data_IF_421446357955
#
_entry.id   IF_421446357955
#
_cell.length_a   1.000
_cell.length_b   1.000
_cell.length_c   1.000
_cell.angle_alpha   90.00
_cell.angle_beta   90.00
_cell.angle_gamma   90.00
#
_symmetry.space_group_name_H-M   'P 1'
#
loop_
_entity.id
_entity.type
_entity.pdbx_description
1 polymer ?
#
# COMPACT_ATOMS: atom_id res chain seq x y z
N UNK A 1 -14.30 -17.27 -19.02
CA UNK A 1 -14.41 -16.37 -17.42
C UNK A 1 -13.32 -15.03 -17.11
N UNK A 2 -14.26 -14.40 -16.67
CA UNK A 2 -13.57 -13.06 -16.65
C UNK A 2 -12.59 -13.34 -15.07
N UNK A 3 -10.97 -12.59 -15.10
CA UNK A 3 -10.45 -12.82 -14.05
C UNK A 3 -10.94 -12.04 -12.59
N UNK A 4 -10.81 -12.57 -11.68
CA UNK A 4 -11.31 -11.69 -10.42
C UNK A 4 -10.19 -10.84 -10.04
N UNK A 5 -10.33 -9.89 -9.89
CA UNK A 5 -9.37 -8.60 -9.38
C UNK A 5 -9.95 -8.13 -8.41
N UNK A 6 -9.22 -7.82 -7.14
CA UNK A 6 -9.13 -6.93 -6.00
C UNK A 6 -9.27 -5.25 -6.39
N UNK A 7 -9.76 -4.53 -5.69
CA UNK A 7 -9.87 -3.54 -5.29
C UNK A 7 -10.15 -2.65 -4.18
N UNK A 8 -9.07 -2.34 -3.43
CA UNK A 8 -9.18 -1.31 -2.26
C UNK A 8 -10.03 0.06 -2.89
N UNK A 9 -10.13 0.29 -1.72
CA UNK A 9 -11.51 2.07 -2.33
C UNK A 9 -10.91 2.99 -1.33
N UNK A 10 -9.19 2.66 -1.39
CA UNK A 10 -8.70 4.29 -1.08
C UNK A 10 -8.52 5.01 -1.76
N UNK A 11 -8.24 6.35 -2.01
CA UNK A 11 -7.86 7.19 -2.82
C UNK A 11 -7.05 6.90 -3.61
N UNK A 12 -5.42 6.39 -2.87
CA UNK A 12 -3.92 6.24 -3.30
C UNK A 12 -4.52 4.96 -4.66
N UNK A 13 -5.72 3.81 -5.08
CA UNK A 13 -6.00 3.35 -5.66
C UNK A 13 -6.76 3.98 -6.80
N UNK A 14 -7.07 5.75 -6.40
CA UNK A 14 -8.29 6.02 -7.30
C UNK A 14 -7.74 6.26 -9.34
N UNK A 15 -6.33 6.63 -9.22
CA UNK A 15 -5.80 7.09 -10.39
C UNK A 15 -5.82 5.45 -11.40
N UNK A 16 -5.62 4.17 -10.94
CA UNK A 16 -5.78 2.75 -11.70
C UNK A 16 -7.26 2.71 -12.00
N UNK A 17 -7.87 3.27 -10.84
CA UNK A 17 -9.85 2.66 -11.10
C UNK A 17 -10.13 3.82 -12.59
N UNK A 18 -10.14 4.86 -12.45
CA UNK A 18 -10.48 5.96 -12.96
C UNK A 18 -10.27 5.71 -14.24
N UNK A 19 -8.76 5.37 -14.58
CA UNK A 19 -8.81 4.94 -16.48
C UNK A 19 -9.19 3.37 -16.68
N UNK A 20 -9.41 2.51 -15.94
CA UNK A 20 -10.01 1.35 -16.08
C UNK A 20 -11.59 1.81 -16.38
N UNK A 21 -11.98 2.61 -15.67
CA UNK A 21 -13.55 2.88 -16.27
C UNK A 21 -13.50 3.70 -17.31
N UNK A 22 -12.42 4.53 -17.72
CA UNK A 22 -12.55 5.86 -18.96
C UNK A 22 -12.50 4.87 -20.08
N UNK A 23 -11.51 3.60 -20.10
CA UNK A 23 -11.31 2.91 -21.27
C UNK A 23 -12.26 1.74 -21.21
N UNK A 24 -13.21 1.86 -20.95
CA UNK A 24 -14.08 0.82 -20.60
C UNK A 24 -13.59 -0.65 -20.27
N UNK A 25 -12.29 -0.51 -19.59
CA UNK A 25 -11.62 -2.26 -19.17
C UNK A 25 -12.27 -2.80 -18.00
N UNK A 26 -12.79 -2.58 -17.64
CA UNK A 26 -13.51 -2.90 -16.37
C UNK A 26 -14.87 -3.92 -17.37
N UNK A 27 -15.07 -4.28 -18.11
CA UNK A 27 -16.11 -5.20 -18.96
C UNK A 27 -15.12 -6.17 -19.23
N UNK A 28 -13.67 -6.28 -19.05
CA UNK A 28 -12.85 -7.57 -19.19
C UNK A 28 -12.86 -8.50 -17.72
N UNK A 29 -12.70 -7.64 -16.63
CA UNK A 29 -12.73 -8.39 -15.21
C UNK A 29 -13.89 -8.11 -14.62
N UNK A 30 -13.70 -8.88 -13.90
CA UNK A 30 -14.84 -8.97 -12.44
C UNK A 30 -14.11 -8.23 -10.87
N UNK A 31 -14.85 -7.34 -10.75
CA UNK A 31 -13.93 -6.64 -9.58
C UNK A 31 -14.45 -6.33 -8.15
N UNK A 32 -13.50 -6.87 -7.29
CA UNK A 32 -14.13 -7.66 -6.14
C UNK A 32 -13.68 -6.35 -5.03
N UNK A 33 -14.36 -5.55 -4.61
CA UNK A 33 -14.00 -4.61 -3.67
C UNK A 33 -13.88 -5.18 -2.00
N UNK A 34 -12.69 -4.83 -1.73
CA UNK A 34 -12.71 -5.15 0.18
C UNK A 34 -11.59 -4.11 0.84
N UNK A 35 -11.18 -4.07 1.75
CA UNK A 35 -10.00 -3.81 2.58
C UNK A 35 -9.11 -4.48 2.47
N UNK A 36 -7.32 -3.70 2.44
CA UNK A 36 -6.63 -4.74 2.25
C UNK A 36 -6.27 -5.93 2.81
N UNK A 37 -6.87 -5.87 3.95
CA UNK A 37 -6.54 -7.36 4.97
C UNK A 37 -7.95 -8.22 4.45
N UNK A 38 -9.41 -8.25 3.87
CA UNK A 38 -10.10 -8.69 3.20
C UNK A 38 -9.61 -9.26 1.76
N UNK A 39 -8.74 -8.52 0.74
CA UNK A 39 -8.60 -8.87 -0.43
C UNK A 39 -7.28 -9.66 -0.53
N UNK A 40 -6.32 -9.48 0.90
CA UNK A 40 -5.21 -10.42 1.02
C UNK A 40 -5.83 -11.79 1.11
N UNK A 41 -6.51 -12.15 2.51
CA UNK A 41 -7.46 -13.15 2.73
C UNK A 41 -7.92 -13.93 1.44
N UNK A 42 -8.75 -13.03 0.37
CA UNK A 42 -9.39 -13.54 -0.90
C UNK A 42 -8.42 -14.25 -1.77
N UNK A 43 -7.31 -13.16 -1.90
CA UNK A 43 -6.47 -13.97 -3.26
C UNK A 43 -5.23 -15.01 -2.67
N UNK A 44 -4.96 -14.88 -1.16
CA UNK A 44 -4.41 -15.93 -0.79
C UNK A 44 -5.32 -17.54 -0.96
N UNK A 45 -6.59 -17.60 -0.60
CA UNK A 45 -7.27 -18.44 -0.90
C UNK A 45 -7.96 -18.76 -2.09
N UNK A 46 -7.29 -18.51 -3.49
CA UNK A 46 -7.24 -18.49 -4.33
C UNK A 46 -9.30 -18.13 -5.08
N UNK A 47 -9.29 -17.33 -4.41
CA UNK A 47 -10.52 -16.56 -5.10
C UNK A 47 -10.98 -15.12 -5.22
N UNK A 48 -9.19 -14.66 -5.54
CA UNK A 48 -8.73 -13.73 -6.13
C UNK A 48 -7.93 -14.13 -7.11
N UNK A 49 -7.74 -13.92 -8.31
CA UNK A 49 -6.46 -13.93 -9.73
C UNK A 49 -5.60 -12.74 -8.87
N UNK A 50 -6.38 -11.46 -8.98
CA UNK A 50 -5.21 -10.44 -9.01
C UNK A 50 -5.57 -9.78 -7.68
N UNK A 51 -4.56 -9.22 -7.40
CA UNK A 51 -5.08 -7.89 -6.30
C UNK A 51 -3.80 -7.36 -6.00
N UNK A 52 -4.07 -5.26 -5.62
CA UNK A 52 -3.58 -5.21 -4.51
C UNK A 52 -3.02 -5.57 -3.03
N UNK A 53 -2.04 -5.89 -2.48
CA UNK A 53 -1.84 -5.85 -1.32
C UNK A 53 -0.71 -5.79 -0.54
N UNK A 54 -0.73 -5.85 0.76
CA UNK A 54 0.62 -5.49 1.62
C UNK A 54 1.88 -6.13 1.14
N UNK A 55 2.74 -4.79 1.17
CA UNK A 55 3.94 -5.67 0.52
C UNK A 55 4.60 -6.73 1.14
N UNK A 56 4.15 -6.76 2.72
CA UNK A 56 4.57 -7.83 3.83
C UNK A 56 4.13 -8.92 3.31
N UNK A 57 2.71 -8.50 2.82
CA UNK A 57 1.83 -10.30 2.63
C UNK A 57 2.45 -10.66 1.66
N UNK A 58 3.18 -10.41 0.46
CA UNK A 58 3.67 -10.63 -0.47
C UNK A 58 4.93 -11.98 0.28
N UNK A 59 5.59 -11.18 0.82
CA UNK A 59 6.79 -11.86 1.35
C UNK A 59 6.45 -12.83 2.16
N UNK A 60 5.61 -12.66 2.73
CA UNK A 60 4.50 -13.94 4.19
C UNK A 60 4.40 -14.97 3.17
N UNK A 61 3.89 -14.81 2.06
CA UNK A 61 3.36 -15.95 0.85
C UNK A 61 4.05 -16.17 -0.59
N UNK A 62 5.36 -15.69 -0.75
CA UNK A 62 6.00 -15.51 -1.96
C UNK A 62 5.90 -16.77 -2.91
N UNK A 63 5.85 -18.11 -2.34
CA UNK A 63 5.85 -19.32 -2.96
C UNK A 63 4.23 -19.65 -3.87
N UNK A 64 3.22 -18.98 -3.64
CA UNK A 64 1.82 -18.86 -4.19
C UNK A 64 1.48 -18.11 -5.14
N UNK A 65 2.87 -16.57 -4.94
CA UNK A 65 2.14 -15.71 -5.85
C UNK A 65 3.48 -15.35 -6.62
N UNK A 66 3.20 -14.05 -7.64
CA UNK A 66 4.00 -13.67 -8.09
C UNK A 66 3.40 -11.79 -8.79
N UNK A 67 4.37 -11.28 -8.29
CA UNK A 67 4.24 -10.13 -8.93
C UNK A 67 3.83 -9.39 -10.40
N UNK A 68 3.11 -8.42 -10.61
CA UNK A 68 2.98 -7.79 -11.80
C UNK A 68 4.01 -6.42 -11.76
N UNK A 69 5.16 -6.49 -12.54
CA UNK A 69 6.10 -5.19 -12.91
C UNK A 69 5.06 -4.15 -12.60
N UNK A 70 6.33 -3.06 -12.36
CA UNK A 70 5.54 -1.51 -12.60
C UNK A 70 4.22 -0.82 -12.26
N UNK A 71 3.88 -2.21 -11.08
CA UNK A 71 2.81 -1.46 -9.73
C UNK A 71 3.00 -1.87 -8.39
N UNK A 72 2.69 -0.18 -7.88
CA UNK A 72 3.17 -0.51 -6.54
C UNK A 72 2.24 0.69 -5.87
N UNK A 73 2.16 0.57 -4.73
CA UNK A 73 1.86 1.84 -4.00
C UNK A 73 3.45 1.99 -2.86
N UNK A 74 3.69 3.39 -3.52
CA UNK A 74 4.84 3.83 -2.47
C UNK A 74 5.27 5.24 -2.73
N UNK A 75 6.13 5.33 -1.49
CA UNK A 75 6.93 6.64 -1.86
C UNK A 75 8.27 6.73 -1.64
N UNK A 76 9.13 8.03 -2.06
CA UNK A 76 10.71 8.72 -1.77
C UNK A 76 10.14 9.97 -0.80
N UNK A 77 10.60 9.67 0.43
CA UNK A 77 9.93 10.40 1.43
C UNK A 77 8.65 10.19 1.74
N UNK A 78 7.41 11.21 2.34
CA UNK A 78 6.10 11.62 2.47
C UNK A 78 5.47 10.98 2.10
N UNK A 79 4.66 10.05 2.65
CA UNK A 79 3.05 9.49 2.11
C UNK A 79 1.78 9.59 2.40
N UNK A 80 1.60 11.03 3.42
CA UNK A 80 0.32 12.06 3.97
C UNK A 80 -0.46 11.03 4.20
N UNK A 81 -0.57 9.15 4.12
CA UNK A 81 -1.66 8.39 4.08
C UNK A 81 -1.37 7.70 5.03
N UNK A 82 -0.41 7.38 5.81
CA UNK A 82 0.50 6.53 6.80
C UNK A 82 1.31 7.03 7.94
N UNK A 83 0.32 7.48 8.94
CA UNK A 83 0.68 8.76 10.10
C UNK A 83 0.68 7.49 11.24
N UNK A 84 1.69 7.93 12.55
CA UNK A 84 1.67 7.58 13.68
C UNK A 84 0.96 9.20 14.25
N UNK A 85 -0.31 9.40 14.99
CA UNK A 85 -0.88 10.17 15.50
C UNK A 85 -0.32 9.93 17.48
N UNK A 86 0.12 10.78 18.00
CA UNK A 86 0.61 10.80 19.36
C UNK A 86 0.56 11.69 20.33
N UNK A 87 -0.28 11.85 21.61
CA UNK A 87 0.13 12.24 22.40
C UNK A 87 1.03 12.60 23.28
N UNK A 88 2.34 12.23 22.80
CA UNK A 88 3.49 12.23 23.34
C UNK A 88 5.01 12.36 22.05
N UNK A 89 6.04 13.06 22.56
CA UNK A 89 6.80 12.49 21.58
C UNK A 89 7.30 10.97 21.24
N UNK A 90 7.60 10.93 20.06
CA UNK A 90 7.79 9.57 19.65
C UNK A 90 8.79 8.96 20.86
N UNK A 91 10.04 9.56 21.23
CA UNK A 91 11.43 9.09 21.88
C UNK A 91 10.88 8.80 22.90
N UNK A 92 9.05 9.26 23.42
CA UNK A 92 9.13 9.10 25.04
C UNK A 92 7.85 7.78 25.04
N UNK A 93 7.58 7.14 23.35
CA UNK A 93 6.49 5.98 23.39
C UNK A 93 7.52 4.72 24.02
N UNK A 94 8.18 4.49 24.83
CA UNK A 94 8.93 3.26 25.27
C UNK A 94 7.60 3.04 26.76
N UNK A 95 7.44 1.73 26.67
CA UNK A 95 6.28 1.26 27.81
C UNK A 95 4.97 1.86 27.15
N UNK A 96 4.58 2.76 26.58
CA UNK A 96 3.50 3.48 26.22
C UNK A 96 2.68 2.11 24.85
N UNK A 97 1.19 2.46 24.95
CA UNK A 97 0.26 1.70 24.32
C UNK A 97 0.33 2.64 22.68
N UNK A 98 0.84 1.99 22.23
CA UNK A 98 -0.04 2.47 20.63
C UNK A 98 -0.86 1.28 19.35
N UNK A 99 -2.04 1.75 19.11
CA UNK A 99 -3.15 0.97 18.79
C UNK A 99 -2.94 1.49 17.16
N UNK A 100 -2.39 -0.15 16.22
CA UNK A 100 -2.31 -0.45 15.12
C UNK A 100 -4.02 -0.71 14.33
N UNK A 101 -4.06 -0.01 13.72
CA UNK A 101 -5.13 -0.16 12.33
C UNK A 101 -5.11 -1.71 11.94
N UNK A 102 -5.78 -2.58 12.14
CA UNK A 102 -6.08 -3.85 11.62
C UNK A 102 -6.16 -4.05 9.91
N UNK A 103 -6.11 -2.56 9.38
CA UNK A 103 -6.30 -2.52 7.63
C UNK A 103 -4.72 -2.50 6.97
N UNK A 104 -3.88 -3.01 7.45
CA UNK A 104 -2.74 -2.73 6.53
C UNK A 104 -1.63 -3.61 7.62
N UNK A 105 -1.05 -4.31 7.05
CA UNK A 105 -0.08 -5.03 7.87
C UNK A 105 1.39 -4.20 7.50
N UNK A 106 1.41 -3.71 6.14
CA UNK A 106 2.63 -3.47 6.13
C UNK A 106 3.57 -2.05 6.92
N UNK A 107 2.00 -1.37 6.81
CA UNK A 107 2.27 -0.37 7.94
C UNK A 107 2.59 -0.62 9.56
N UNK A 108 1.70 -1.69 9.90
CA UNK A 108 2.09 -2.26 11.47
C UNK A 108 3.57 -2.93 11.23
N UNK A 109 4.40 -3.57 10.60
CA UNK A 109 5.90 -3.35 10.51
C UNK A 109 6.96 -2.69 10.46
N UNK A 110 6.24 -1.54 9.43
CA UNK A 110 6.97 -0.38 9.48
C UNK A 110 6.91 0.37 10.76
N UNK A 111 6.05 0.58 11.18
CA UNK A 111 5.82 1.32 12.55
C UNK A 111 6.93 0.99 13.46
N UNK A 112 6.71 -0.61 13.75
CA UNK A 112 7.76 -1.55 14.48
C UNK A 112 9.01 -0.99 14.21
N UNK A 113 9.43 -1.21 13.02
CA UNK A 113 10.89 -0.75 12.36
C UNK A 113 11.40 0.69 12.75
N UNK A 114 10.40 1.85 12.16
CA UNK A 114 11.27 2.72 13.06
C UNK A 114 10.84 3.00 14.01
N UNK A 115 10.00 2.92 14.80
CA UNK A 115 10.09 2.66 16.25
C UNK A 115 11.00 1.75 16.98
N UNK A 116 11.85 0.66 16.59
CA UNK A 116 12.59 0.03 17.57
C UNK A 116 14.15 0.36 16.64
N UNK A 117 14.09 0.55 15.37
CA UNK A 117 15.25 0.67 14.79
C UNK A 117 15.73 2.50 14.77
N UNK A 118 14.88 2.99 14.51
CA UNK A 118 15.20 4.78 14.33
C UNK A 118 14.99 5.19 15.92
N UNK A 119 13.99 5.23 16.54
CA UNK A 119 13.87 5.57 17.79
C UNK A 119 14.63 5.37 19.07
N UNK A 120 14.80 3.95 18.69
CA UNK A 120 14.84 2.97 20.11
C UNK A 120 14.07 2.90 21.17
N UNK A 121 12.53 2.67 20.67
CA UNK A 121 11.62 3.14 21.55
C UNK A 121 10.93 1.60 21.77
N UNK A 122 10.55 1.43 23.08
CA UNK A 122 9.67 -0.29 22.95
C UNK A 122 8.45 0.03 23.98
N UNK A 123 7.42 -0.06 22.37
CA UNK A 123 5.93 0.01 23.19
C UNK A 123 5.47 -1.42 22.99
N UNK A 124 4.19 -1.16 23.95
CA UNK A 124 3.25 -2.00 23.98
C UNK A 124 2.07 -1.97 22.46
N UNK A 125 2.17 -3.07 22.13
CA UNK A 125 0.78 -2.88 20.38
C UNK A 125 -0.23 -3.40 21.28
N UNK A 126 -1.68 -2.89 20.36
CA UNK A 126 -3.10 -3.40 20.74
C UNK A 126 -3.73 -2.90 18.78
N UNK A 127 -4.30 -3.89 18.70
CA UNK A 127 -5.05 -3.71 17.58
C UNK A 127 -6.18 -3.60 17.43
N UNK A 128 -6.60 -2.18 16.83
CA UNK A 128 -8.11 -1.67 16.86
C UNK A 128 -8.87 -1.71 15.17
N UNK A 129 -9.88 -1.00 14.62
CA UNK A 129 -10.38 -0.92 14.05
C UNK A 129 -10.19 0.40 13.76
N UNK A 130 -9.97 1.20 12.35
CA UNK A 130 -9.51 2.13 12.29
C UNK A 130 -10.54 3.70 12.88
N UNK A 131 -10.80 3.80 13.49
CA UNK A 131 -11.37 4.76 14.27
C UNK A 131 -10.62 5.67 15.29
N UNK A 132 -9.99 6.85 15.05
CA UNK A 132 -9.12 7.29 15.89
C UNK A 132 -9.63 7.69 17.51
N UNK A 133 -10.98 8.26 17.69
CA UNK A 133 -11.44 8.46 18.82
C UNK A 133 -11.30 7.31 20.11
N UNK A 134 -11.94 5.92 19.31
CA UNK A 134 -11.73 4.68 20.06
C UNK A 134 -10.43 4.19 20.35
N UNK A 135 -9.36 3.73 19.20
CA UNK A 135 -8.15 3.87 19.27
C UNK A 135 -7.45 4.20 20.87
N UNK A 136 -7.13 5.46 20.51
CA UNK A 136 -6.75 6.80 21.62
C UNK A 136 -7.36 6.94 23.00
N UNK A 137 -8.89 6.64 22.88
CA UNK A 137 -9.67 6.30 24.23
C UNK A 137 -8.41 5.26 25.21
N UNK A 138 -8.28 4.22 24.48
CA UNK A 138 -6.87 2.80 25.03
C UNK A 138 -5.77 2.84 24.88
N UNK A 139 -5.41 3.85 24.06
CA UNK A 139 -3.70 3.77 23.98
C UNK A 139 -3.39 5.30 24.05
N UNK A 140 -1.86 5.54 24.17
CA UNK A 140 -1.24 6.32 24.20
C UNK A 140 -1.00 7.55 22.35
N UNK A 141 -0.99 6.07 21.71
CA UNK A 141 -0.65 6.88 20.48
C UNK A 141 -1.57 5.89 19.77
N UNK A 142 -1.90 6.04 17.61
CA UNK A 142 -2.60 5.18 17.20
C UNK A 142 -1.70 5.50 15.55
N UNK A 143 -1.76 4.71 15.22
CA UNK A 143 -0.99 4.29 13.50
C UNK A 143 -2.59 3.97 12.56
N UNK A 144 -2.84 5.18 12.05
CA UNK A 144 -3.93 5.54 11.25
C UNK A 144 -3.37 5.55 9.36
N UNK A 145 -4.16 5.09 8.67
CA UNK A 145 -3.69 4.31 7.02
C UNK A 145 -5.21 4.95 6.63
N UNK A 146 -4.54 5.34 5.07
CA UNK A 146 -5.90 6.04 3.64
C UNK A 146 -5.87 7.10 4.20
N UNK A 147 -7.34 7.09 3.81
CA UNK A 147 -8.19 8.18 3.41
C UNK A 147 -8.63 9.10 5.41
N UNK A 148 -8.45 7.97 6.00
CA UNK A 148 -8.57 8.33 7.41
C UNK A 148 -7.42 8.95 8.23
N UNK A 149 -6.29 8.65 7.85
CA UNK A 149 -4.60 9.27 7.78
C UNK A 149 -4.93 10.96 7.14
N UNK A 150 -5.22 10.78 5.82
CA UNK A 150 -5.19 12.03 5.05
C UNK A 150 -6.03 13.29 5.73
N UNK A 151 -7.10 12.32 6.45
CA UNK A 151 -8.14 13.84 7.41
C UNK A 151 -7.80 14.46 8.21
N UNK A 152 -6.86 13.52 8.83
CA UNK A 152 -5.72 13.98 10.25
C UNK A 152 -4.59 14.81 9.86
N UNK A 153 -4.33 14.48 9.10
CA UNK A 153 -2.82 15.30 7.94
C UNK A 153 -2.81 16.57 7.87
N UNK A 154 -4.67 16.43 6.98
CA UNK A 154 -5.28 17.99 6.87
C UNK A 154 -5.56 18.71 8.13
N UNK A 155 -6.02 18.16 9.03
CA UNK A 155 -6.82 18.48 10.12
C UNK A 155 -5.47 18.15 11.18
N UNK A 156 -5.14 18.80 11.18
CA UNK A 156 -3.68 18.53 12.21
C UNK A 156 -3.93 19.47 13.77
N UNK A 157 -4.61 18.22 14.54
CA UNK A 157 -5.25 19.14 15.85
C UNK A 157 -4.19 18.18 16.79
N UNK A 158 -4.10 18.90 17.93
CA UNK A 158 -3.23 18.84 19.20
C UNK A 158 -2.33 17.39 19.44
N UNK A 159 -2.09 16.34 18.10
CA UNK A 159 -1.02 15.54 18.23
C UNK A 159 0.32 15.72 18.02
N UNK A 160 1.10 15.03 18.17
CA UNK A 160 2.20 14.88 17.47
C UNK A 160 2.49 13.50 16.56
N UNK A 161 2.50 14.11 14.95
CA UNK A 161 2.15 13.66 13.44
C UNK A 161 2.96 13.46 13.19
N UNK A 162 3.36 11.93 12.93
CA UNK A 162 4.47 11.69 12.35
C UNK A 162 4.09 10.41 10.57
N UNK A 163 4.62 11.13 9.81
CA UNK A 163 4.66 10.64 8.25
C UNK A 163 5.45 9.57 8.64
N UNK A 164 5.09 7.95 8.31
CA UNK A 164 5.78 7.28 7.98
C UNK A 164 6.97 6.77 7.28
N UNK A 165 6.57 7.26 5.75
CA UNK A 165 7.68 7.47 4.96
C UNK A 165 8.45 8.45 5.63
N UNK A 166 8.46 9.65 5.56
CA UNK A 166 9.38 10.43 6.15
C UNK A 166 9.86 9.97 7.26
N UNK A 167 9.31 8.99 8.42
CA UNK A 167 10.56 8.62 9.33
C UNK A 167 11.08 7.34 8.61
N UNK A 168 10.53 6.70 7.75
CA UNK A 168 11.51 5.80 6.94
C UNK A 168 12.68 6.38 6.54
N UNK A 169 12.31 7.18 5.32
CA UNK A 169 13.61 8.00 4.90
C UNK A 169 14.69 8.14 5.21
N UNK A 170 14.43 8.70 6.76
CA UNK A 170 14.96 9.73 7.61
C UNK A 170 16.04 8.41 8.59
N UNK A 171 15.35 7.55 8.65
CA UNK A 171 15.89 6.56 9.12
C UNK A 171 17.17 5.25 8.30
N UNK A 172 16.55 5.54 6.77
CA UNK A 172 17.38 4.83 5.59
C UNK A 172 17.90 4.92 4.51
N UNK A 173 17.53 6.35 4.16
CA UNK A 173 17.62 6.66 3.00
C UNK A 173 17.41 6.03 2.01
N UNK A 174 16.10 5.30 2.14
CA UNK A 174 15.48 4.59 1.16
C UNK A 174 14.00 4.97 1.17
N UNK A 175 13.95 4.18 -0.33
CA UNK A 175 11.98 4.49 -0.62
C UNK A 175 11.34 3.36 -0.31
N UNK A 176 10.09 3.57 0.55
CA UNK A 176 9.10 2.72 0.77
C UNK A 176 8.11 2.06 0.08
N UNK A 177 7.95 0.53 -0.17
CA UNK A 177 6.59 0.28 -1.22
C UNK A 177 5.90 -0.42 0.19
N UNK A 178 4.85 -0.20 0.12
CA UNK A 178 3.62 -0.06 0.81
C UNK A 178 2.91 -0.95 0.92
N UNK A 179 2.38 -1.15 -1.23
CA UNK A 179 1.57 -2.09 -1.31
C UNK A 179 1.89 -2.75 -2.99
N UNK A 180 1.79 -4.02 -3.22
CA UNK A 180 2.41 -4.44 -4.75
C UNK A 180 1.28 -5.08 -5.63
N UNK A 181 1.01 -4.90 -6.58
CA UNK A 181 0.23 -6.06 -7.19
C UNK A 181 0.70 -7.42 -7.36
N UNK A 182 0.01 -8.33 -6.87
CA UNK A 182 0.32 -9.60 -6.38
C UNK A 182 -0.96 -10.63 -7.39
N UNK A 183 -0.60 -11.36 -8.44
CA UNK A 183 -1.07 -12.53 -9.00
C UNK A 183 -0.73 -13.58 -8.21
N UNK A 184 -1.63 -14.73 -8.46
CA UNK A 184 -2.32 -15.83 -7.84
C UNK A 184 -0.92 -16.82 -8.76
N UNK A 185 -0.15 -17.17 -8.69
CA UNK A 185 0.73 -18.08 -9.28
C UNK A 185 0.28 -18.96 -10.09
N UNK A 186 -0.72 -19.89 -9.50
CA UNK A 186 -1.15 -20.65 -10.62
C UNK A 186 -1.96 -19.90 -11.28
N UNK A 187 -2.71 -19.13 -11.43
CA UNK A 187 -3.47 -18.43 -12.31
C UNK A 187 -2.61 -17.74 -13.64
N UNK A 188 -1.54 -17.37 -12.90
CA UNK A 188 -0.32 -16.71 -13.76
C UNK A 188 0.65 -17.58 -14.54
N UNK A 189 0.71 -19.14 -14.26
CA UNK A 189 1.05 -20.34 -15.07
C UNK A 189 0.15 -20.26 -15.95
N UNK A 190 -1.20 -20.71 -16.01
CA UNK A 190 -2.11 -21.40 -16.63
C UNK A 190 -2.98 -20.49 -17.10
N UNK A 191 -3.11 -19.12 -16.98
CA UNK A 191 -3.54 -18.14 -17.77
C UNK A 191 -2.66 -16.70 -18.09
N UNK A 192 -1.47 -17.04 -18.58
CA UNK A 192 -0.19 -15.85 -18.80
C UNK A 192 -0.53 -15.34 -19.92
N UNK A 193 -1.38 -15.57 -20.79
CA UNK A 193 -1.60 -14.51 -21.44
C UNK A 193 -2.91 -13.39 -21.48
N UNK A 194 -3.58 -13.86 -20.18
CA UNK A 194 -4.91 -13.17 -19.93
C UNK A 194 -3.80 -12.28 -18.60
N UNK A 195 -3.08 -12.93 -17.55
CA UNK A 195 -2.46 -12.10 -17.10
C UNK A 195 -1.15 -10.90 -17.67
N UNK A 196 -1.00 -11.25 -19.15
CA UNK A 196 -0.33 -9.88 -20.11
C UNK A 196 -1.41 -9.40 -20.00
N UNK A 197 -2.29 -9.17 -20.44
CA UNK A 197 -3.64 -8.55 -21.13
C UNK A 197 -4.23 -7.76 -19.45
N UNK A 198 -4.37 -8.25 -18.50
CA UNK A 198 -4.73 -7.72 -17.77
C UNK A 198 -3.48 -6.30 -17.02
N UNK A 199 -2.42 -6.85 -17.18
CA UNK A 199 -1.41 -5.90 -16.93
C UNK A 199 -0.88 -4.49 -18.19
N UNK A 200 -1.31 -4.83 -19.27
CA UNK A 200 -1.67 -3.81 -20.44
C UNK A 200 -2.40 -2.92 -19.91
N UNK A 201 -3.91 -3.60 -19.56
CA UNK A 201 -4.93 -2.66 -19.29
C UNK A 201 -4.67 -1.79 -17.85
N UNK A 202 -3.93 -2.23 -17.18
CA UNK A 202 -3.64 -1.49 -16.04
C UNK A 202 -2.70 -0.52 -16.14
N UNK A 203 -1.71 -0.78 -17.06
CA UNK A 203 -0.57 0.43 -17.42
C UNK A 203 -0.70 1.21 -18.65
N UNK A 204 -2.07 0.74 -18.99
CA UNK A 204 -2.64 1.76 -20.22
C UNK A 204 -3.52 2.91 -19.28
N UNK A 205 -4.04 2.36 -18.16
CA UNK A 205 -4.98 2.94 -17.50
C UNK A 205 -4.38 3.83 -16.79
N UNK A 206 -2.89 3.65 -15.93
CA UNK A 206 -2.30 3.92 -15.38
C UNK A 206 -1.49 5.41 -16.08
N UNK A 207 -1.19 4.94 -16.87
CA UNK A 207 -0.84 6.38 -17.70
C UNK A 207 -1.76 6.80 -18.71
N UNK A 208 -3.09 6.75 -18.66
CA UNK A 208 -4.05 7.88 -18.70
C UNK A 208 -4.52 8.93 -17.95
N UNK A 209 -4.49 7.92 -16.36
CA UNK A 209 -4.95 8.73 -15.75
C UNK A 209 -3.67 10.05 -14.69
N UNK A 210 -2.55 9.68 -14.49
CA UNK A 210 -1.20 10.56 -14.58
C UNK A 210 -0.92 11.95 -15.55
N UNK A 211 -1.91 11.39 -16.67
CA UNK A 211 -1.47 12.68 -17.34
C UNK A 211 -3.11 13.37 -16.96
N UNK A 212 -4.16 12.85 -16.73
CA UNK A 212 -5.53 13.09 -16.39
C UNK A 212 -5.64 13.66 -14.67
N UNK A 213 -4.37 13.39 -13.76
CA UNK A 213 -4.32 13.45 -12.25
C UNK A 213 -5.71 15.36 -11.73
N UNK A 214 -5.51 16.26 -12.54
CA UNK A 214 -6.59 17.59 -12.34
C UNK A 214 -8.25 17.41 -12.24
N UNK A 215 -8.42 16.29 -13.22
CA UNK A 215 -9.70 15.04 -13.46
C UNK A 215 -9.97 14.53 -12.78
N UNK A 216 -8.83 14.19 -12.31
CA UNK A 216 -9.55 12.83 -11.03
C UNK A 216 -9.58 13.54 -9.34
N UNK A 217 -8.60 14.24 -9.54
CA UNK A 217 -8.61 15.27 -8.42
C UNK A 217 -10.21 15.96 -7.95
N UNK A 218 -11.01 16.44 -8.86
CA UNK A 218 -11.93 17.10 -9.58
C UNK A 218 -12.98 16.46 -9.02
N UNK A 219 -13.01 15.37 -9.66
CA UNK A 219 -13.97 14.12 -9.28
C UNK A 219 -14.06 14.12 -8.03
N UNK A 220 -13.01 13.17 -7.29
CA UNK A 220 -12.89 12.70 -5.98
C UNK A 220 -13.64 14.07 -5.21
N UNK A 221 -13.09 15.09 -4.79
CA UNK A 221 -13.14 16.20 -4.38
C UNK A 221 -15.08 16.51 -4.38
N UNK A 222 -15.82 15.81 -5.29
CA UNK A 222 -17.20 16.13 -4.59
C UNK A 222 -17.37 15.08 -4.08
N UNK A 223 -16.47 14.24 -3.49
CA UNK A 223 -16.92 12.88 -2.61
C UNK A 223 -16.24 13.14 -0.96
N UNK A 224 -15.21 13.72 -1.62
CA UNK A 224 -13.81 13.50 -0.31
C UNK A 224 -14.45 14.80 0.18
N UNK A 225 -13.86 15.17 1.67
CA UNK A 225 -13.84 16.22 2.09
C UNK A 225 -11.90 16.87 1.74
N UNK A 226 -12.06 17.03 0.69
CA UNK A 226 -10.57 17.35 0.73
C UNK A 226 -10.52 18.06 -1.15
N UNK A 227 -9.47 19.17 -0.86
CA UNK A 227 -9.68 20.23 -2.06
C UNK A 227 -9.08 19.40 -3.42
N UNK A 228 -9.14 19.67 -4.54
CA UNK A 228 -8.71 19.37 -5.55
C UNK A 228 -7.20 19.28 -5.93
N UNK A 229 -6.96 20.36 -5.18
CA UNK A 229 -5.50 20.97 -5.23
C UNK A 229 -4.20 20.25 -4.05
N UNK A 230 -5.36 19.88 -3.14
CA UNK A 230 -4.92 18.77 -2.08
C UNK A 230 -4.70 17.04 -3.35
N UNK A 231 -5.48 16.89 -3.27
CA UNK A 231 -5.71 15.58 -4.03
C UNK A 231 -4.62 15.66 -5.23
N UNK A 232 -4.50 16.70 -5.80
CA UNK A 232 -3.64 16.22 -6.89
C UNK A 232 -1.71 16.25 -6.17
N UNK A 233 -1.26 17.17 -4.86
CA UNK A 233 -0.48 17.00 -4.58
C UNK A 233 0.16 15.67 -3.71
N UNK A 234 -0.99 15.03 -3.61
CA UNK A 234 -1.38 13.59 -2.61
C UNK A 234 -0.96 12.79 -3.72
N UNK A 235 -1.53 12.86 -5.04
CA UNK A 235 -1.26 11.72 -5.99
C UNK A 235 -0.04 11.80 -6.68
N UNK A 236 0.53 13.03 -6.63
CA UNK A 236 1.83 13.56 -6.80
C UNK A 236 2.82 13.14 -6.05
N UNK A 237 2.29 12.61 -4.60
CA UNK A 237 3.52 12.40 -3.83
C UNK A 237 4.05 10.62 -3.94
N UNK A 238 2.59 10.23 -4.51
CA UNK A 238 3.06 8.30 -4.23
C UNK A 238 3.40 7.93 -5.90
N UNK A 239 3.77 7.11 -5.69
CA UNK A 239 4.56 6.47 -6.69
C UNK A 239 4.15 5.06 -7.03
N UNK A 240 4.26 4.85 -8.67
CA UNK A 240 2.96 3.45 -8.69
C UNK A 240 4.15 2.69 -9.63
N UNK A 241 4.86 3.18 -10.18
CA UNK A 241 6.38 2.23 -10.80
C UNK A 241 6.80 1.21 -10.02
N UNK A 242 7.58 0.26 -10.20
CA UNK A 242 8.05 -0.56 -9.63
C UNK A 242 9.79 -0.54 -9.57
N UNK A 243 10.61 0.91 -10.22
CA UNK A 243 11.66 1.02 -11.02
C UNK A 243 12.70 -0.16 -9.75
N UNK A 244 14.41 -0.18 -9.98
CA UNK A 244 15.15 -0.73 -9.30
C UNK A 244 15.48 -0.46 -7.93
N UNK A 245 15.16 0.81 -7.63
CA UNK A 245 15.51 1.62 -6.27
C UNK A 245 14.41 1.41 -5.33
N UNK A 246 13.31 1.00 -5.60
CA UNK A 246 11.79 0.89 -4.90
C UNK A 246 12.02 -1.02 -4.90
N UNK A 247 12.56 -1.77 -5.66
CA UNK A 247 12.60 -3.04 -5.36
C UNK A 247 14.23 -2.89 -4.11
N UNK A 248 14.87 -2.37 -4.38
CA UNK A 248 16.45 -2.56 -3.51
C UNK A 248 15.50 -1.78 -1.85
N UNK A 249 14.43 -1.23 -1.90
CA UNK A 249 13.80 -0.42 -0.80
C UNK A 249 13.27 -1.39 0.00
N UNK A 250 12.57 -1.99 -1.25
CA UNK A 250 11.31 -3.78 -0.21
C UNK A 250 12.18 -4.52 0.10
N UNK A 251 13.25 -5.27 -0.77
CA UNK A 251 14.08 -5.95 0.06
C UNK A 251 14.84 -5.39 0.96
N UNK A 252 15.22 -4.52 1.27
CA UNK A 252 15.69 -3.76 2.64
C UNK A 252 14.92 -4.00 4.00
N UNK A 253 13.72 -3.10 3.39
CA UNK A 253 12.48 -3.16 4.01
C UNK A 253 12.01 -5.02 4.87
N UNK A 254 12.25 -5.70 3.92
CA UNK A 254 12.18 -6.83 3.96
C UNK A 254 13.03 -7.98 5.28
N UNK A 255 14.39 -7.30 4.84
CA UNK A 255 15.88 -7.88 5.95
C UNK A 255 15.33 -7.24 7.09
N UNK A 256 15.21 -5.96 7.45
CA UNK A 256 15.20 -5.20 8.70
C UNK A 256 13.62 -5.68 9.36
N UNK A 257 12.53 -6.40 8.76
CA UNK A 257 11.15 -7.05 9.02
C UNK A 257 11.90 -8.39 9.72
N UNK A 258 12.64 -9.36 8.70
CA UNK A 258 13.29 -10.55 9.31
C UNK A 258 14.54 -10.62 10.21
N UNK A 259 14.69 -9.13 10.55
CA UNK A 259 15.71 -9.09 11.89
C UNK A 259 14.87 -8.89 13.20
N UNK A 260 13.22 -8.53 13.23
CA UNK A 260 12.63 -8.39 14.14
C UNK A 260 11.45 -9.33 14.38
N UNK A 261 11.74 -10.58 13.75
CA UNK A 261 10.95 -11.36 13.62
C UNK A 261 9.50 -11.48 12.54
N UNK A 262 9.26 -10.50 11.96
CA UNK A 262 8.25 -10.30 11.27
C UNK A 262 8.01 -11.60 10.15
N UNK A 263 9.21 -11.60 9.54
CA UNK A 263 9.67 -12.72 8.68
C UNK A 263 10.26 -13.49 8.75
N UNK A 264 10.24 -14.96 7.96
CA UNK A 264 11.30 -16.24 8.14
C UNK A 264 12.76 -15.96 7.85
N UNK A 265 12.76 -15.15 6.60
CA UNK A 265 13.47 -14.59 5.40
C UNK A 265 13.22 -13.44 4.77
N UNK A 266 14.24 -13.42 3.83
CA UNK A 266 13.56 -12.09 2.23
C UNK A 266 13.65 -13.09 1.23
N UNK A 267 12.30 -13.33 0.75
CA UNK A 267 11.98 -14.02 -0.51
C UNK A 267 12.79 -13.02 -1.71
N UNK A 268 12.96 -13.90 -2.70
CA UNK A 268 13.19 -13.23 -4.37
C UNK A 268 11.67 -12.38 -4.70
N UNK A 269 11.92 -11.04 -5.45
CA UNK A 269 11.05 -10.74 -6.28
C UNK A 269 10.43 -11.49 -7.32
N UNK A 270 9.48 -12.20 -7.69
CA UNK A 270 9.61 -12.97 -8.60
C UNK A 270 7.92 -12.25 -9.08
N UNK A 271 8.28 -11.81 -10.83
CA UNK A 271 7.15 -11.46 -11.42
C UNK A 271 6.80 -11.89 -12.20
N UNK A 272 5.42 -11.66 -13.13
CA UNK A 272 4.87 -12.23 -14.24
C UNK A 272 5.23 -12.10 -15.15
N UNK A 273 5.85 -12.98 -16.18
CA UNK A 273 6.86 -12.86 -17.56
C UNK A 273 5.92 -12.26 -18.46
N UNK A 274 6.12 -11.11 -18.87
CA UNK A 274 5.11 -9.80 -19.49
C UNK A 274 5.69 -10.03 -20.83
N UNK A 275 6.61 -10.52 -20.93
CA UNK A 275 7.36 -10.47 -22.51
C UNK A 275 7.11 -11.33 -23.03
N UNK A 276 6.18 -10.31 -24.23
CA UNK A 276 5.67 -11.24 -25.61
C UNK A 276 7.16 -12.07 -25.90
N UNK A 277 6.85 -13.59 -26.67
CA UNK A 277 7.91 -13.93 -27.35
C UNK A 277 7.89 -13.64 -28.12
N UNK A 278 9.21 -13.09 -28.79
CA UNK A 278 9.84 -12.11 -29.98
C UNK A 278 9.58 -13.62 -30.98
N UNK A 279 8.80 -13.81 -32.01
CA UNK A 279 8.78 -14.83 -33.23
C UNK A 279 9.88 -14.95 -33.55
N UNK A 280 11.08 -15.35 -33.47
CA UNK A 280 12.09 -15.70 -34.55
C UNK A 280 12.05 -16.17 -35.45
#
# INVERSE_FOLDING_TARGET
MKPKVGHIQFLNCLPLYYGLVKSCALLDIELIKGTPTELNNLLLNGKLDISPISSIEYARHHESLVLFPDFTVSSDGEVKSILLLSHFPIEELSGKKIALSNTSATSQVLLKLVLSHGYKVEPEYITSPPDLDKMLANADAALLIGDIALKYYVDRKDFYLYDLGLEWEKMTGKKMVYAVWAVNRTFAEKQNELSKYIFEIFKNSMDYSMKHLPEIAEYAARWEPFSPSFLIDYFKSLRFDFKKDYQEGLLYFYRLAADIGELTGVPELEFVNIRSKVST
#
